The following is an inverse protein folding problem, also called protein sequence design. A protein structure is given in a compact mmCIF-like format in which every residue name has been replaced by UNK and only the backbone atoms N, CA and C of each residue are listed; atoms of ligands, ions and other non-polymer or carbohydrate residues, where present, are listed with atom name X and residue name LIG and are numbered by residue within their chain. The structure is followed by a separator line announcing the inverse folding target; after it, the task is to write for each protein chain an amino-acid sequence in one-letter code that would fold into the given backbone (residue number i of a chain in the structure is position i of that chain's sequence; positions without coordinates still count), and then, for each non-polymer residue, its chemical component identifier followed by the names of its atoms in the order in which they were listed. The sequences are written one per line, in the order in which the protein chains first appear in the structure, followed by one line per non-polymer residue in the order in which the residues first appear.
data_IF_004154754212
#
_entry.id   IF_004154754212
#
_cell.length_a   1.000
_cell.length_b   1.000
_cell.length_c   1.000
_cell.angle_alpha   90.00
_cell.angle_beta   90.00
_cell.angle_gamma   90.00
#
_symmetry.space_group_name_H-M   'P 1'
#
loop_
_entity.id
_entity.type
_entity.pdbx_description
1 polymer ?
#
# COMPACT_ATOMS: atom_id res chain seq x y z
N UNK A 1 -25.81 1.47 -55.63
CA UNK A 1 -24.69 1.68 -55.04
C UNK A 1 -24.52 2.39 -53.87
N UNK A 2 -24.74 3.39 -53.88
CA UNK A 2 -25.23 4.48 -52.71
C UNK A 2 -25.85 3.79 -51.26
N UNK A 3 -26.91 3.10 -51.73
CA UNK A 3 -27.62 2.32 -50.41
C UNK A 3 -26.53 1.70 -50.00
N UNK A 4 -25.40 0.77 -49.95
CA UNK A 4 -24.81 0.03 -49.65
C UNK A 4 -23.76 0.74 -48.44
N UNK A 5 -23.38 1.95 -49.37
CA UNK A 5 -22.68 2.30 -48.71
C UNK A 5 -23.04 3.23 -46.97
N UNK A 6 -24.16 3.52 -47.25
CA UNK A 6 -25.30 4.61 -46.27
C UNK A 6 -24.90 3.52 -44.88
N UNK A 7 -25.64 1.71 -45.50
CA UNK A 7 -25.73 0.42 -44.41
C UNK A 7 -24.20 0.73 -43.83
N UNK A 8 -23.20 0.18 -44.40
CA UNK A 8 -21.74 0.47 -44.01
C UNK A 8 -21.61 1.36 -43.05
N UNK A 9 -21.61 2.75 -43.48
CA UNK A 9 -21.52 3.63 -42.39
C UNK A 9 -22.37 3.52 -41.21
N UNK A 10 -23.35 2.97 -41.44
CA UNK A 10 -24.40 3.40 -40.23
C UNK A 10 -23.86 1.97 -39.13
N UNK A 11 -23.63 1.06 -39.78
CA UNK A 11 -22.68 -0.01 -39.00
C UNK A 11 -21.88 0.13 -38.27
N UNK A 12 -20.87 1.18 -38.96
CA UNK A 12 -19.38 1.31 -38.73
C UNK A 12 -19.80 2.51 -37.14
N UNK A 13 -20.86 2.75 -36.86
CA UNK A 13 -21.10 4.41 -36.60
C UNK A 13 -21.83 3.50 -35.04
N UNK A 14 -22.35 2.18 -35.17
CA UNK A 14 -22.58 1.84 -34.17
C UNK A 14 -21.68 0.85 -33.65
N UNK A 15 -21.11 0.29 -33.75
CA UNK A 15 -19.48 -0.50 -33.65
C UNK A 15 -18.92 0.41 -32.86
N UNK A 16 -18.28 1.95 -33.47
CA UNK A 16 -17.31 2.81 -32.53
C UNK A 16 -18.41 3.24 -31.47
N UNK A 17 -19.76 3.87 -31.41
CA UNK A 17 -20.21 4.07 -30.08
C UNK A 17 -20.18 3.24 -29.20
N UNK A 18 -20.76 1.54 -29.66
CA UNK A 18 -20.44 0.57 -28.26
C UNK A 18 -19.24 0.71 -27.70
N UNK A 19 -18.24 0.51 -28.95
CA UNK A 19 -16.58 0.41 -28.03
C UNK A 19 -16.00 1.96 -27.51
N UNK A 20 -16.48 2.84 -27.78
CA UNK A 20 -16.88 3.73 -26.58
C UNK A 20 -17.15 3.73 -25.57
N UNK A 21 -18.24 3.01 -25.50
CA UNK A 21 -19.13 2.87 -24.62
C UNK A 21 -18.83 2.11 -23.29
N UNK A 22 -18.45 0.92 -24.24
CA UNK A 22 -17.42 -0.29 -23.18
C UNK A 22 -16.64 0.20 -22.95
N UNK A 23 -15.41 0.52 -23.21
CA UNK A 23 -13.68 1.16 -22.77
C UNK A 23 -14.43 2.10 -21.98
N UNK A 24 -14.95 3.22 -22.08
CA UNK A 24 -15.90 3.69 -20.37
C UNK A 24 -16.08 2.86 -19.29
N UNK A 25 -16.92 2.02 -19.99
CA UNK A 25 -17.61 0.98 -18.52
C UNK A 25 -16.57 0.26 -18.30
N UNK A 26 -15.21 0.06 -18.68
CA UNK A 26 -13.82 -0.95 -18.47
C UNK A 26 -12.77 0.13 -17.59
N UNK A 27 -13.03 1.08 -17.06
CA UNK A 27 -12.35 1.88 -16.02
C UNK A 27 -12.27 1.49 -14.82
N UNK A 28 -11.36 0.89 -14.65
CA UNK A 28 -10.67 0.62 -13.39
C UNK A 28 -10.29 1.93 -12.50
N UNK A 29 -10.61 2.52 -11.82
CA UNK A 29 -9.99 3.99 -11.18
C UNK A 29 -9.92 3.29 -9.69
N UNK A 30 -8.77 2.99 -9.36
CA UNK A 30 -8.52 3.01 -8.10
C UNK A 30 -7.80 4.10 -7.67
N UNK A 31 -7.95 5.13 -6.00
CA UNK A 31 -7.22 5.79 -5.36
C UNK A 31 -6.51 4.98 -4.54
N UNK A 32 -5.07 5.21 -3.86
CA UNK A 32 -4.60 4.87 -3.04
C UNK A 32 -4.03 5.86 -1.90
N UNK A 33 -4.53 5.79 -0.90
CA UNK A 33 -4.41 6.64 0.46
C UNK A 33 -3.32 6.03 1.74
N UNK A 34 -1.90 6.22 2.09
CA UNK A 34 -1.38 5.79 3.37
C UNK A 34 -1.17 6.82 4.71
N UNK A 35 -1.72 6.23 5.48
CA UNK A 35 -0.82 7.41 6.38
C UNK A 35 -0.74 6.35 8.44
N UNK A 36 0.56 7.07 8.84
CA UNK A 36 0.34 6.57 9.93
C UNK A 36 -0.63 6.48 11.19
N UNK A 37 -1.04 5.27 11.98
CA UNK A 37 -2.24 5.35 13.09
C UNK A 37 -1.92 4.41 13.79
N UNK A 38 -1.79 4.85 15.06
CA UNK A 38 -1.61 4.72 16.69
C UNK A 38 -2.99 4.00 17.27
N UNK A 39 -2.48 2.56 17.50
CA UNK A 39 -3.64 1.93 18.35
C UNK A 39 -3.41 1.77 19.58
N UNK A 40 -4.24 2.26 20.60
CA UNK A 40 -4.27 2.35 21.97
C UNK A 40 -3.65 0.52 22.12
N UNK A 41 -2.66 0.22 22.99
CA UNK A 41 -2.79 -1.13 23.72
C UNK A 41 -2.44 -1.66 24.47
N UNK A 42 -2.66 -2.85 25.28
CA UNK A 42 -2.65 -3.30 26.83
C UNK A 42 -1.17 -4.24 27.06
N UNK A 43 -1.06 -4.26 27.88
CA UNK A 43 0.38 -4.57 28.13
C UNK A 43 0.57 -6.18 27.74
N UNK A 44 -0.32 -6.88 27.45
CA UNK A 44 -0.75 -8.56 27.24
C UNK A 44 -1.46 -8.43 25.52
N UNK A 45 -1.48 -7.45 25.07
CA UNK A 45 -2.21 -7.66 23.66
C UNK A 45 -1.05 -7.85 22.58
N UNK A 46 -1.29 -8.96 21.51
CA UNK A 46 -0.90 -9.13 20.74
C UNK A 46 -0.26 -8.27 19.18
N UNK A 47 1.26 -7.84 19.47
CA UNK A 47 1.29 -6.20 19.27
C UNK A 47 2.14 -6.93 17.64
N UNK A 48 1.64 -6.46 16.72
CA UNK A 48 2.15 -6.50 15.31
C UNK A 48 3.28 -5.62 15.01
N UNK A 49 3.25 -3.95 15.27
CA UNK A 49 4.21 -3.29 14.73
C UNK A 49 4.74 -3.07 16.26
N UNK A 50 5.20 -1.24 15.79
CA UNK A 50 6.29 -0.64 16.90
C UNK A 50 5.84 -0.38 18.59
N UNK A 51 5.62 -0.10 19.16
CA UNK A 51 5.29 0.34 20.56
C UNK A 51 5.74 1.62 20.72
N UNK A 52 5.00 2.68 21.10
CA UNK A 52 5.49 4.10 21.88
C UNK A 52 4.60 4.22 22.49
N UNK A 53 5.42 4.58 23.51
CA UNK A 53 4.40 5.90 25.14
C UNK A 53 4.31 6.82 24.60
N UNK A 54 3.10 7.44 25.29
CA UNK A 54 2.65 8.78 25.10
C UNK A 54 2.75 9.45 26.66
N UNK A 55 2.82 10.86 26.78
CA UNK A 55 3.15 11.31 27.98
C UNK A 55 2.12 11.30 28.89
N UNK A 56 1.45 10.63 28.84
CA UNK A 56 0.22 10.11 29.96
C UNK A 56 0.66 8.76 30.38
N UNK A 57 1.80 8.10 29.73
CA UNK A 57 2.35 6.56 30.39
C UNK A 57 1.67 5.40 29.49
N UNK A 58 0.38 6.18 28.39
CA UNK A 58 -0.48 4.87 27.36
C UNK A 58 0.51 4.72 26.32
N UNK A 59 0.85 3.26 26.14
CA UNK A 59 1.05 2.64 25.20
C UNK A 59 0.12 2.47 23.57
N UNK A 60 0.45 2.74 22.39
CA UNK A 60 0.36 2.64 21.39
C UNK A 60 1.33 1.69 20.64
N UNK A 61 0.66 0.84 19.63
CA UNK A 61 0.92 0.40 18.41
C UNK A 61 0.94 1.30 17.36
N UNK A 62 2.00 1.32 16.46
CA UNK A 62 2.43 2.10 14.79
C UNK A 62 1.87 1.24 14.15
N UNK A 63 0.92 1.74 13.45
CA UNK A 63 0.46 0.95 11.98
C UNK A 63 0.99 1.71 11.51
N UNK A 64 1.05 1.11 9.89
CA UNK A 64 0.96 1.78 8.74
C UNK A 64 -0.70 1.55 7.45
N UNK A 65 -1.15 2.27 8.25
CA UNK A 65 -3.01 2.03 7.44
C UNK A 65 -2.91 2.15 6.01
N UNK A 66 -2.99 1.33 5.18
CA UNK A 66 -3.08 1.83 3.85
C UNK A 66 -5.04 1.62 3.07
N UNK A 67 -5.42 2.63 2.67
CA UNK A 67 -6.86 2.89 2.03
C UNK A 67 -6.57 2.60 0.84
N UNK A 68 -7.93 1.73 0.01
CA UNK A 68 -7.40 1.49 -1.31
C UNK A 68 -9.25 1.89 -1.45
N UNK A 69 -9.17 2.59 -2.15
CA UNK A 69 -10.98 3.05 -3.21
C UNK A 69 -10.94 2.84 -4.13
N UNK A 70 -11.84 1.82 -4.89
CA UNK A 70 -12.63 1.73 -6.29
C UNK A 70 -13.23 2.59 -6.34
N UNK A 71 -12.92 3.63 -7.21
CA UNK A 71 -13.92 4.33 -7.98
C UNK A 71 -14.40 4.27 -9.17
N UNK A 72 -13.86 3.01 -9.49
CA UNK A 72 -14.50 2.09 -10.89
C UNK A 72 -15.85 1.31 -10.93
N UNK A 73 -16.50 1.16 -12.00
CA UNK A 73 -17.33 0.27 -12.01
C UNK A 73 -17.22 -1.58 -12.05
N UNK A 74 -16.12 -1.86 -11.88
CA UNK A 74 -15.69 -3.10 -11.66
C UNK A 74 -14.83 -3.35 -10.49
N UNK A 75 -15.38 -4.69 -9.68
CA UNK A 75 -14.56 -5.07 -8.98
C UNK A 75 -13.28 -5.26 -9.23
N UNK A 76 -12.56 -5.63 -7.93
CA UNK A 76 -10.60 -5.95 -8.38
C UNK A 76 -10.04 -6.73 -7.32
N UNK A 77 -9.00 -7.47 -7.23
CA UNK A 77 -8.38 -7.83 -5.97
C UNK A 77 -7.54 -7.45 -5.90
N UNK A 78 -6.95 -7.20 -4.47
CA UNK A 78 -5.94 -6.54 -4.13
C UNK A 78 -5.13 -7.86 -3.76
N UNK A 79 -3.72 -8.19 -4.25
CA UNK A 79 -3.30 -9.80 -3.72
C UNK A 79 -1.99 -9.07 -2.87
N UNK A 80 -1.74 -7.93 -3.07
CA UNK A 80 -0.18 -7.79 -1.90
C UNK A 80 0.23 -6.17 -1.76
N UNK A 81 0.58 -5.47 -0.55
CA UNK A 81 1.25 -4.30 -0.47
C UNK A 81 2.91 -4.64 -1.38
N UNK A 82 2.93 -3.92 -2.02
CA UNK A 82 4.77 -3.21 -2.55
C UNK A 82 4.93 -2.15 -2.11
N UNK A 83 6.31 -2.05 -1.97
CA UNK A 83 7.58 -1.05 -1.71
C UNK A 83 8.74 -1.68 -2.46
N UNK A 84 9.36 -0.98 -3.33
CA UNK A 84 10.73 -0.54 -3.92
C UNK A 84 11.41 -0.03 -3.41
N UNK A 85 12.43 -0.83 -2.50
CA UNK A 85 13.79 -0.19 -2.07
C UNK A 85 15.19 -0.30 -2.69
N UNK A 86 15.69 0.83 -2.40
CA UNK A 86 17.04 0.82 -3.24
C UNK A 86 18.26 0.56 -1.46
N UNK A 87 19.01 -0.47 -1.73
CA UNK A 87 19.68 -0.67 -1.06
C UNK A 87 21.26 0.15 -1.28
N UNK A 88 22.28 0.23 -0.92
CA UNK A 88 23.23 1.22 -0.86
C UNK A 88 24.60 1.14 -1.89
N UNK A 89 24.65 -0.61 -2.05
CA UNK A 89 24.95 -0.64 -3.52
C UNK A 89 24.09 -0.70 -4.87
N UNK A 90 23.13 0.51 -4.59
CA UNK A 90 22.61 0.81 -6.11
C UNK A 90 21.66 -0.53 -6.88
N UNK A 91 21.01 -1.71 -5.53
CA UNK A 91 20.30 -2.54 -6.12
C UNK A 91 18.91 -2.53 -5.61
N UNK A 92 18.25 -2.40 -6.57
CA UNK A 92 16.50 -2.50 -6.41
C UNK A 92 16.43 -3.87 -6.03
N UNK A 93 15.25 -3.76 -4.83
CA UNK A 93 14.36 -5.04 -4.34
C UNK A 93 12.81 -4.86 -4.65
N UNK A 94 12.31 -5.35 -5.01
CA UNK A 94 10.32 -5.29 -4.56
C UNK A 94 10.44 -6.14 -3.37
N UNK A 95 9.66 -5.22 -2.10
CA UNK A 95 9.09 -6.30 -0.93
C UNK A 95 7.59 -6.43 -1.79
N UNK A 96 7.13 -7.58 -1.31
CA UNK A 96 5.33 -7.65 -1.39
C UNK A 96 5.23 -8.01 0.27
N UNK A 97 4.36 -7.55 0.49
CA UNK A 97 3.67 -7.74 1.98
C UNK A 97 2.16 -8.60 1.68
N UNK A 98 2.22 -9.35 2.54
CA UNK A 98 0.73 -10.14 2.58
C UNK A 98 0.21 -10.10 3.78
N UNK A 99 -0.25 -8.70 3.82
CA UNK A 99 -0.92 -8.93 5.25
C UNK A 99 -2.06 -9.91 5.75
N UNK A 100 -2.76 -10.19 6.58
CA UNK A 100 -3.99 -11.26 6.88
C UNK A 100 -4.76 -11.17 6.28
N UNK A 101 -5.22 -9.36 5.80
CA UNK A 101 -6.34 -9.11 4.91
C UNK A 101 -6.30 -9.25 3.67
N UNK A 102 -5.03 -9.55 3.50
CA UNK A 102 -4.98 -9.71 1.85
C UNK A 102 -4.89 -11.16 1.82
N UNK A 103 -5.42 -12.09 0.08
CA UNK A 103 -5.95 -11.23 -0.68
C UNK A 103 -7.41 -10.41 -0.26
N UNK A 104 -7.63 -9.50 -1.16
CA UNK A 104 -9.04 -9.10 -0.34
C UNK A 104 -10.04 -8.45 -1.98
N UNK A 105 -11.30 -8.87 -2.39
CA UNK A 105 -11.65 -8.00 -3.17
C UNK A 105 -12.68 -6.63 -3.12
N UNK A 106 -12.51 -5.50 -3.57
CA UNK A 106 -12.54 -4.17 -3.33
C UNK A 106 -13.87 -4.17 -4.89
N UNK A 107 -15.27 -4.67 -3.91
CA UNK A 107 -16.04 -3.79 -4.63
C UNK A 107 -16.21 -2.75 -5.16
N UNK A 108 -16.43 -2.44 -6.22
CA UNK A 108 -17.54 -0.92 -7.37
C UNK A 108 -17.09 0.13 -6.12
N UNK A 109 -17.12 1.53 -6.31
CA UNK A 109 -17.69 2.46 -5.27
C UNK A 109 -17.01 1.91 -3.88
N UNK A 110 -15.94 1.32 -3.21
CA UNK A 110 -15.84 0.60 -2.10
C UNK A 110 -14.47 1.56 -1.76
N UNK A 111 -14.31 1.08 -0.22
CA UNK A 111 -13.16 1.24 0.13
C UNK A 111 -12.89 0.07 1.17
N UNK A 112 -11.59 -0.53 0.98
CA UNK A 112 -11.04 -1.56 1.93
C UNK A 112 -10.06 -0.22 2.72
N UNK A 113 -9.49 -1.24 3.76
CA UNK A 113 -8.15 -0.41 4.82
C UNK A 113 -7.49 -1.82 5.07
N UNK A 114 -6.30 -1.56 4.93
CA UNK A 114 -4.89 -2.83 5.21
C UNK A 114 -3.88 -2.35 6.12
N UNK A 115 -4.10 -3.00 7.32
CA UNK A 115 -2.56 -2.19 8.17
C UNK A 115 -1.45 -2.98 8.53
N UNK A 116 -0.82 -2.65 7.87
CA UNK A 116 1.16 -3.19 7.87
C UNK A 116 1.86 -2.74 9.61
N UNK A 117 2.76 -3.46 9.16
CA UNK A 117 3.96 -2.60 10.45
C UNK A 117 4.49 -1.72 9.38
N UNK A 118 4.36 -0.04 10.48
CA UNK A 118 5.37 0.79 10.01
C UNK A 118 6.77 0.62 9.27
N UNK A 119 7.65 -0.51 10.09
CA UNK A 119 8.96 -0.70 9.76
C UNK A 119 9.29 -1.10 8.27
N UNK A 120 8.04 -1.48 7.39
CA UNK A 120 8.40 -1.25 6.31
C UNK A 120 8.48 -0.53 5.09
N UNK A 121 8.25 1.12 6.05
CA UNK A 121 8.61 2.33 5.76
C UNK A 121 9.96 2.87 6.03
N UNK A 122 10.52 1.90 7.30
CA UNK A 122 11.66 2.15 7.53
C UNK A 122 13.16 2.24 6.92
N UNK A 123 12.87 1.43 5.88
CA UNK A 123 14.13 1.26 5.09
C UNK A 123 14.94 2.45 4.04
N UNK A 124 15.86 2.45 3.95
CA UNK A 124 16.57 4.01 4.27
C UNK A 124 16.36 4.55 2.98
N UNK A 125 15.76 4.01 1.65
CA UNK A 125 15.01 4.75 0.62
C UNK A 125 13.94 3.86 -0.11
N UNK A 126 13.25 3.79 0.66
CA UNK A 126 12.05 3.22 -0.29
C UNK A 126 11.10 4.60 -1.19
N UNK A 127 11.65 3.74 -2.43
CA UNK A 127 11.18 4.50 -3.76
C UNK A 127 9.54 5.04 -4.42
N UNK A 128 9.48 3.36 -4.32
CA UNK A 128 7.91 3.42 -4.71
C UNK A 128 7.15 2.65 -3.59
N UNK A 129 5.49 2.96 -3.57
CA UNK A 129 4.60 2.08 -2.57
C UNK A 129 3.93 2.49 -3.23
N UNK A 130 2.68 1.07 -3.15
CA UNK A 130 1.68 0.88 -3.40
C UNK A 130 0.81 -0.64 -3.40
N UNK A 131 0.01 -0.91 -4.61
CA UNK A 131 -0.44 -2.11 -4.00
C UNK A 131 -0.61 -3.13 -5.49
N UNK A 132 -0.55 -3.69 -5.46
CA UNK A 132 -0.48 -4.65 -6.57
C UNK A 132 -1.97 -5.60 -6.69
N UNK A 133 -2.71 -5.48 -7.66
CA UNK A 133 -3.91 -6.68 -8.50
C UNK A 133 -3.69 -7.97 -8.58
N UNK A 134 -4.15 -9.14 -8.33
CA UNK A 134 -4.23 -10.50 -8.59
C UNK A 134 -4.01 -10.16 -10.27
N UNK A 135 -3.80 -9.51 -10.71
CA UNK A 135 -3.57 -10.03 -12.54
C UNK A 135 -2.19 -8.60 -12.58
N UNK A 136 -1.28 -9.04 -11.61
CA UNK A 136 -0.06 -8.06 -11.54
C UNK A 136 0.04 -6.86 -11.73
N UNK A 137 -0.90 -6.07 -12.12
CA UNK A 137 -0.71 -4.48 -12.10
C UNK A 137 -0.45 -3.75 -10.94
N UNK A 138 0.08 -2.95 -10.85
CA UNK A 138 0.75 -1.75 -9.60
C UNK A 138 -0.17 -0.74 -9.98
N UNK A 139 -0.34 -0.16 -8.92
CA UNK A 139 -1.16 1.07 -8.34
C UNK A 139 -0.82 1.22 -6.92
N UNK A 140 0.14 3.00 -7.52
CA UNK A 140 1.18 3.52 -6.57
C UNK A 140 0.07 4.95 -6.08
N UNK A 141 1.25 4.61 -4.89
CA UNK A 141 0.43 5.89 -3.88
C UNK A 141 1.65 7.49 -4.38
N UNK A 142 0.54 8.43 -4.66
CA UNK A 142 1.55 9.55 -5.24
C UNK A 142 2.75 9.73 -4.09
N UNK A 143 3.72 10.29 -5.15
CA UNK A 143 5.49 10.65 -4.70
C UNK A 143 5.68 11.26 -3.73
N UNK A 144 4.72 12.38 -3.78
CA UNK A 144 4.38 13.49 -2.62
C UNK A 144 4.01 13.07 -1.30
N UNK A 145 2.79 11.87 -1.53
CA UNK A 145 2.21 11.27 -0.32
C UNK A 145 3.23 10.42 0.44
N UNK A 146 4.10 9.76 -0.68
CA UNK A 146 5.08 8.63 0.16
C UNK A 146 6.36 9.37 0.98
N UNK A 147 6.65 10.43 0.14
CA UNK A 147 7.35 11.35 0.71
C UNK A 147 7.19 12.31 2.41
N UNK A 148 6.08 12.36 1.94
CA UNK A 148 5.41 13.42 3.48
C UNK A 148 5.40 12.04 4.70
N UNK A 149 4.91 10.46 4.31
CA UNK A 149 4.42 9.72 4.84
C UNK A 149 5.84 8.91 5.13
N UNK A 150 7.11 8.62 4.76
CA UNK A 150 8.81 8.05 4.48
C UNK A 150 9.04 9.42 6.11
N UNK A 151 8.81 10.87 5.61
CA UNK A 151 9.44 11.60 6.56
C UNK A 151 8.82 11.73 7.95
N UNK A 152 7.53 11.37 7.91
CA UNK A 152 6.22 11.20 9.08
C UNK A 152 7.41 9.94 9.96
N UNK A 153 6.93 8.63 9.14
CA UNK A 153 8.02 7.39 9.87
C UNK A 153 9.34 7.72 10.46
N UNK A 154 10.15 8.50 9.63
CA UNK A 154 11.66 8.77 10.01
C UNK A 154 11.41 9.73 11.16
N UNK A 155 10.76 10.73 11.20
CA UNK A 155 10.36 12.13 12.46
C UNK A 155 10.10 11.77 13.28
N UNK A 156 9.47 10.44 13.89
CA UNK A 156 9.02 10.23 14.65
C UNK A 156 9.85 9.16 15.68
N UNK A 157 10.09 9.71 17.42
CA UNK A 157 11.02 9.44 18.51
C UNK A 157 10.64 7.90 18.15
N UNK A 158 11.18 7.00 16.97
CA UNK A 158 11.43 5.51 17.10
C UNK A 158 12.85 5.68 17.37
N UNK A 159 13.25 5.33 18.63
CA UNK A 159 14.63 4.74 18.79
C UNK A 159 15.27 3.80 17.75
N UNK A 160 15.74 3.63 16.45
CA UNK A 160 15.59 2.81 15.53
C UNK A 160 17.23 2.08 16.06
N UNK A 161 17.21 1.56 16.74
CA UNK A 161 18.88 0.95 17.01
C UNK A 161 19.03 -0.64 17.65
N UNK A 162 19.98 -1.35 17.00
CA UNK A 162 19.59 -2.79 16.96
C UNK A 162 19.87 -3.03 18.50
N UNK A 163 19.50 -3.77 19.03
CA UNK A 163 19.85 -3.83 20.71
C UNK A 163 19.55 -2.77 21.87
N UNK A 164 18.65 -3.00 22.36
CA UNK A 164 18.58 -2.06 23.18
C UNK A 164 19.24 -2.03 24.55
N UNK A 165 20.08 -0.81 25.27
CA UNK A 165 19.72 -0.45 26.53
C UNK A 165 19.91 1.23 26.52
N UNK A 166 19.22 2.22 27.11
CA UNK A 166 19.19 3.32 26.83
C UNK A 166 19.70 3.89 28.74
N UNK A 167 19.82 3.25 29.39
CA UNK A 167 20.06 3.56 31.26
C UNK A 167 19.07 3.94 31.74
N UNK A 168 17.75 4.10 31.06
CA UNK A 168 16.42 4.67 31.80
C UNK A 168 15.46 4.03 31.64
N UNK A 169 14.44 3.93 32.49
CA UNK A 169 14.61 2.65 33.45
C UNK A 169 12.90 1.64 32.96
N UNK A 170 12.68 2.40 32.13
CA UNK A 170 11.44 1.30 31.33
C UNK A 170 11.40 1.38 29.81
N UNK A 171 12.50 0.96 29.44
CA UNK A 171 12.61 0.79 27.63
C UNK A 171 11.29 -0.23 26.94
N UNK A 172 10.77 1.03 26.01
CA UNK A 172 10.45 0.24 24.70
C UNK A 172 10.76 0.94 23.40
N UNK A 173 11.54 0.05 23.16
CA UNK A 173 11.40 -0.44 21.69
C UNK A 173 12.12 -1.62 21.29
N UNK A 174 10.70 -2.96 20.97
CA UNK A 174 10.90 -3.84 20.43
C UNK A 174 11.42 -3.99 19.25
N UNK A 175 12.83 -3.77 18.74
CA UNK A 175 13.54 -4.26 17.36
C UNK A 175 12.97 -4.49 16.60
N UNK A 176 13.32 -3.91 15.47
CA UNK A 176 12.50 -4.24 13.63
C UNK A 176 12.67 -5.68 13.64
N UNK A 177 11.43 -6.58 14.08
CA UNK A 177 10.87 -7.67 13.06
C UNK A 177 9.87 -7.67 12.53
N UNK A 178 9.86 -7.37 11.34
CA UNK A 178 8.34 -7.11 10.38
C UNK A 178 7.88 -8.67 10.45
N UNK A 179 7.33 -9.02 11.10
CA UNK A 179 5.95 -10.06 10.82
C UNK A 179 5.07 -10.51 10.06
N UNK A 180 4.41 -9.66 9.01
CA UNK A 180 4.27 -9.61 7.95
C UNK A 180 4.71 -10.70 7.16
N UNK A 181 3.81 -11.32 6.47
CA UNK A 181 4.24 -12.35 5.44
C UNK A 181 4.88 -11.66 4.44
N UNK A 182 6.26 -12.11 4.21
CA UNK A 182 6.62 -11.10 2.64
C UNK A 182 7.34 -12.01 1.70
N UNK A 183 7.79 -11.27 0.40
CA UNK A 183 8.37 -12.27 -0.31
C UNK A 183 9.51 -10.79 -0.52
N UNK A 184 10.69 -10.89 -0.92
CA UNK A 184 11.97 -10.42 -1.39
C UNK A 184 12.40 -10.81 -2.63
N UNK A 185 11.98 -9.36 -3.53
CA UNK A 185 12.63 -10.03 -4.48
C UNK A 185 13.69 -9.04 -5.68
N UNK A 186 14.83 -9.40 -5.93
CA UNK A 186 15.64 -8.46 -6.64
C UNK A 186 15.32 -8.51 -7.89
N UNK A 187 15.27 -7.37 -8.34
CA UNK A 187 14.86 -6.42 -9.59
C UNK A 187 16.20 -6.12 -9.96
N UNK A 188 16.22 -7.05 -11.49
CA UNK A 188 17.60 -7.02 -12.20
C UNK A 188 16.74 -5.89 -13.43
N UNK A 189 17.80 -4.78 -13.14
CA UNK A 189 18.17 -3.96 -14.15
C UNK A 189 18.13 -3.87 -15.57
#
# INVERSE_FOLDING_TARGET
MSYILIILAAIAVVFLGVKLINKRKDKLSILLHANIIYNKVGDRENIKGTVVIDNFDIRHEMLLNVRVTNNGEKNFEVSHIFMEVELENGVCYEVRVTPEELPEVVEEFSSIEIKIQKEWLDYENVNSFGVIDSRGKYYYLPKNQLDELWKESNDLPSYKDRDCDHNDPNEVVKSFKANDKSEIIKKSR
#
